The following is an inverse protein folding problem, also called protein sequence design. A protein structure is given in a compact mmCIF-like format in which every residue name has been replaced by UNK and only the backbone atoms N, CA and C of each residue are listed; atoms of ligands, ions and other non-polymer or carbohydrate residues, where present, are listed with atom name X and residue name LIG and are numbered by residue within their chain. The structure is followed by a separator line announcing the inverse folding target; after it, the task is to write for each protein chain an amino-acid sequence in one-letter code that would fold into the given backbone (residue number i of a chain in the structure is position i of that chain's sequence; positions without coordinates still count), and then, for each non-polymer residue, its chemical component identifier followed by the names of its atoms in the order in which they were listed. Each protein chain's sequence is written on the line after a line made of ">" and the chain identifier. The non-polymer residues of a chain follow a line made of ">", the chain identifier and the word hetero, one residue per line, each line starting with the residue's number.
data_IF_346081308175
#
_entry.id   IF_346081308175
#
_cell.length_a   1.000
_cell.length_b   1.000
_cell.length_c   1.000
_cell.angle_alpha   90.00
_cell.angle_beta   90.00
_cell.angle_gamma   90.00
#
_symmetry.space_group_name_H-M   'P 1'
#
loop_
_entity.id
_entity.type
_entity.pdbx_description
1 polymer ?
#
# COMPACT_ATOMS: atom_id res chain seq x y z
N UNK A 1 -4.19 6.85 17.45
CA UNK A 1 -3.35 6.05 16.49
C UNK A 1 -4.23 5.69 15.49
N UNK A 2 -3.68 5.89 14.05
CA UNK A 2 -4.43 5.63 13.05
C UNK A 2 -4.02 4.09 12.71
N UNK A 3 -4.94 3.17 12.12
CA UNK A 3 -4.73 1.84 11.81
C UNK A 3 -5.65 1.49 10.42
N UNK A 4 -4.75 0.72 9.45
CA UNK A 4 -5.07 0.38 8.33
C UNK A 4 -5.87 -0.84 8.14
N UNK A 5 -6.54 -0.85 7.28
CA UNK A 5 -6.75 -2.50 6.52
C UNK A 5 -5.97 -2.67 5.63
N UNK A 6 -5.68 -3.92 5.75
CA UNK A 6 -5.02 -4.70 4.33
C UNK A 6 -6.18 -5.24 3.37
N UNK A 7 -6.06 -4.72 1.87
CA UNK A 7 -7.51 -4.94 1.41
C UNK A 7 -7.21 -6.39 0.41
N UNK A 8 -5.90 -6.91 0.90
CA UNK A 8 -5.77 -8.47 0.43
C UNK A 8 -6.16 -9.54 1.28
N UNK A 9 -6.68 -9.32 2.49
CA UNK A 9 -6.78 -10.27 3.84
C UNK A 9 -7.29 -9.94 5.26
N UNK A 10 -7.58 -8.35 4.75
CA UNK A 10 -8.23 -7.86 6.13
C UNK A 10 -7.27 -7.55 7.09
N UNK A 11 -6.55 -8.31 7.00
CA UNK A 11 -5.52 -7.54 8.64
C UNK A 11 -5.14 -6.24 8.66
N UNK A 12 -5.23 -6.03 10.04
CA UNK A 12 -5.12 -4.83 10.33
C UNK A 12 -3.64 -4.41 10.64
N UNK A 13 -2.86 -3.13 9.99
CA UNK A 13 -1.79 -3.02 10.34
C UNK A 13 -1.76 -1.41 10.92
N UNK A 14 -0.72 -1.42 12.41
CA UNK A 14 -1.06 -0.68 12.59
C UNK A 14 -0.02 0.73 12.37
N UNK A 15 1.20 0.22 11.28
CA UNK A 15 1.98 0.98 10.78
C UNK A 15 1.91 0.86 9.11
N UNK A 16 2.23 1.87 8.18
CA UNK A 16 2.47 1.35 6.64
C UNK A 16 4.12 1.03 6.58
N UNK A 17 4.52 0.63 5.98
CA UNK A 17 5.83 0.44 5.17
C UNK A 17 6.33 2.35 4.96
N UNK A 18 8.01 2.02 5.72
CA UNK A 18 8.52 3.50 5.60
C UNK A 18 8.71 4.09 3.80
N UNK A 19 8.74 2.95 2.87
CA UNK A 19 8.37 3.49 1.36
C UNK A 19 7.40 4.34 1.25
N UNK A 20 6.05 3.56 1.86
CA UNK A 20 4.86 4.43 1.11
C UNK A 20 4.70 5.73 1.73
N UNK A 21 5.70 6.06 2.75
CA UNK A 21 5.84 7.35 3.33
C UNK A 21 6.90 8.34 2.66
N UNK A 22 8.14 7.73 1.99
CA UNK A 22 9.28 8.14 1.39
C UNK A 22 8.89 8.36 -0.45
N UNK A 23 7.78 7.85 -0.88
CA UNK A 23 7.38 7.55 -2.12
C UNK A 23 5.82 7.71 -2.58
N UNK A 24 5.63 8.90 -2.61
CA UNK A 24 3.94 9.05 -3.28
C UNK A 24 4.32 9.86 -4.52
N UNK A 25 3.19 9.05 -5.57
CA UNK A 25 3.18 9.58 -6.36
C UNK A 25 1.56 10.37 -6.94
N UNK A 26 1.29 11.10 -7.30
CA UNK A 26 -0.18 11.63 -8.13
C UNK A 26 -0.89 10.54 -9.63
N UNK A 27 -1.29 9.58 -9.63
CA UNK A 27 -1.59 8.36 -11.04
C UNK A 27 -2.58 9.57 -11.48
N UNK A 28 -2.18 10.48 -12.50
CA UNK A 28 -3.18 11.49 -12.87
C UNK A 28 -4.37 10.22 -13.89
N UNK A 29 -3.83 9.37 -14.64
CA UNK A 29 -5.01 8.60 -15.52
C UNK A 29 -5.90 7.73 -13.90
N UNK A 30 -5.84 7.50 -13.17
CA UNK A 30 -6.42 7.64 -12.07
C UNK A 30 -6.92 7.89 -11.17
N UNK A 31 -6.78 9.49 -11.41
CA UNK A 31 -7.14 10.75 -10.55
C UNK A 31 -6.67 10.60 -8.83
N UNK A 32 -5.40 9.76 -8.62
CA UNK A 32 -5.44 9.64 -7.31
C UNK A 32 -3.91 9.26 -7.05
N UNK A 33 -3.15 9.32 -5.26
CA UNK A 33 -2.31 9.37 -4.73
C UNK A 33 -2.09 7.92 -4.52
N UNK A 34 -1.15 7.31 -4.94
CA UNK A 34 -0.07 6.12 -5.15
C UNK A 34 0.81 6.29 -4.22
N UNK A 35 0.89 5.28 -3.67
CA UNK A 35 2.60 5.28 -2.64
C UNK A 35 3.21 3.62 -3.30
N UNK A 36 4.40 4.11 -2.88
CA UNK A 36 4.99 2.63 -3.14
C UNK A 36 4.88 1.54 -2.18
N UNK A 37 4.72 0.53 -1.90
CA UNK A 37 4.40 -0.13 -1.18
C UNK A 37 5.80 -1.94 -1.18
N UNK A 38 6.69 -1.36 -1.80
CA UNK A 38 7.83 -2.10 -1.93
C UNK A 38 7.59 -3.28 -3.13
N UNK A 39 8.42 -3.60 -3.64
CA UNK A 39 8.91 -4.46 -5.14
C UNK A 39 7.94 -5.16 -5.11
N UNK A 40 7.37 -5.85 -4.38
CA UNK A 40 6.20 -7.19 -4.24
C UNK A 40 5.00 -6.57 -4.71
N UNK A 41 4.48 -5.71 -3.86
CA UNK A 41 3.35 -4.80 -3.87
C UNK A 41 3.29 -3.65 -5.27
N UNK A 42 4.28 -3.01 -5.35
CA UNK A 42 4.81 -1.74 -6.29
C UNK A 42 4.12 -0.45 -5.65
N UNK A 43 2.87 0.32 -6.59
CA UNK A 43 2.37 1.48 -6.41
C UNK A 43 1.15 0.95 -6.11
N UNK A 44 0.48 1.49 -4.84
CA UNK A 44 -0.61 1.29 -4.89
C UNK A 44 -1.93 2.77 -4.20
N UNK A 45 -2.72 2.88 -4.06
CA UNK A 45 -3.76 3.64 -3.65
C UNK A 45 -4.06 3.60 -1.80
N UNK A 46 -4.18 4.49 -1.27
CA UNK A 46 -3.69 4.06 0.32
C UNK A 46 -5.19 3.72 0.66
N UNK A 47 -6.55 3.69 -0.20
CA UNK A 47 -7.49 2.72 -0.11
C UNK A 47 -7.41 1.01 -0.46
N UNK A 48 -5.98 0.68 -0.95
CA UNK A 48 -5.93 -0.88 -1.51
C UNK A 48 -5.11 -1.23 -1.10
N UNK A 49 -3.96 -0.48 -0.02
CA UNK A 49 -3.00 -0.91 0.98
C UNK A 49 -3.12 -2.39 1.32
N UNK A 50 -2.01 -3.04 1.28
CA UNK A 50 -1.78 -4.33 0.98
C UNK A 50 -0.58 -4.83 2.45
N UNK A 51 -0.43 -5.66 3.35
CA UNK A 51 0.33 -6.23 4.33
C UNK A 51 0.95 -6.72 3.38
N UNK A 52 2.85 -6.81 3.81
CA UNK A 52 3.37 -7.88 3.70
C UNK A 52 3.74 -8.77 2.84
N UNK A 53 2.46 -9.68 3.59
CA UNK A 53 2.12 -11.32 3.37
C UNK A 53 1.78 -11.32 1.93
N UNK A 54 0.15 -10.50 1.62
CA UNK A 54 -0.46 -10.00 0.22
C UNK A 54 0.49 -9.62 -0.50
N UNK A 55 1.60 -8.62 -0.23
CA UNK A 55 2.44 -8.06 -1.55
C UNK A 55 3.18 -9.68 -1.86
N UNK A 56 3.88 -10.34 -0.80
CA UNK A 56 4.89 -11.69 -0.97
C UNK A 56 3.89 -12.72 -1.94
N UNK A 57 2.66 -12.71 -1.88
CA UNK A 57 1.97 -13.30 -2.85
C UNK A 57 2.12 -13.41 -4.24
N UNK A 58 2.32 -11.97 -4.68
CA UNK A 58 2.31 -11.52 -6.15
C UNK A 58 3.40 -12.04 -7.28
N UNK A 59 3.91 -13.20 -6.47
CA UNK A 59 5.47 -13.67 -7.13
C UNK A 59 4.83 -15.05 -7.18
#
# INVERSE_FOLDING_TARGET
>A
METYRSSGCGKIMETIPQCCSQDMVFNEEKNQLECYMGKNCGYLSLAELKCDECCKKLN
#
